data_IF_074619740349
#
_entry.id   IF_074619740349
#
_cell.length_a   1.000
_cell.length_b   1.000
_cell.length_c   1.000
_cell.angle_alpha   90.00
_cell.angle_beta   90.00
_cell.angle_gamma   90.00
#
_symmetry.space_group_name_H-M   'P 1'
#
loop_
_entity.id
_entity.type
_entity.pdbx_description
1 polymer ?
#
# COMPACT_ATOMS: atom_id res chain seq x y z
N UNK A 1 -60.92 -19.64 -44.33
CA UNK A 1 -61.71 -20.47 -45.15
C UNK A 1 -62.38 -21.43 -44.54
N UNK A 2 -63.54 -21.50 -44.33
CA UNK A 2 -64.61 -22.18 -43.65
C UNK A 2 -64.57 -24.03 -44.84
N UNK A 3 -64.70 -24.86 -44.56
CA UNK A 3 -64.67 -26.11 -45.45
C UNK A 3 -66.00 -26.53 -46.20
N UNK A 4 -66.63 -25.82 -45.70
CA UNK A 4 -68.19 -25.74 -46.92
C UNK A 4 -68.22 -26.00 -48.05
N UNK A 5 -67.25 -24.97 -48.57
CA UNK A 5 -67.14 -24.88 -50.17
C UNK A 5 -66.37 -25.27 -51.23
N UNK A 6 -66.02 -26.68 -50.47
CA UNK A 6 -64.70 -27.43 -51.37
C UNK A 6 -65.40 -28.85 -51.97
N UNK A 7 -65.08 -29.19 -53.29
CA UNK A 7 -65.55 -29.94 -54.28
C UNK A 7 -64.88 -31.60 -53.39
N UNK A 8 -65.83 -32.55 -53.60
CA UNK A 8 -64.95 -34.36 -53.39
C UNK A 8 -63.63 -34.49 -53.16
N UNK A 9 -63.12 -33.80 -54.80
CA UNK A 9 -61.52 -34.13 -54.74
C UNK A 9 -60.86 -32.80 -54.33
N UNK A 10 -61.42 -31.71 -54.05
CA UNK A 10 -60.30 -30.86 -53.06
C UNK A 10 -60.64 -31.44 -51.68
N UNK A 11 -61.55 -32.15 -51.04
CA UNK A 11 -61.13 -32.29 -50.19
C UNK A 11 -60.43 -33.34 -49.83
N UNK A 12 -60.38 -34.39 -50.56
CA UNK A 12 -59.27 -35.79 -50.69
C UNK A 12 -57.74 -35.37 -51.00
N UNK A 13 -57.86 -34.38 -51.82
CA UNK A 13 -56.33 -33.41 -51.70
C UNK A 13 -55.82 -33.24 -50.64
N UNK A 14 -56.69 -31.88 -50.19
CA UNK A 14 -56.40 -31.30 -48.79
C UNK A 14 -56.16 -32.84 -47.54
N UNK A 15 -57.17 -33.65 -47.61
CA UNK A 15 -56.63 -34.68 -46.20
C UNK A 15 -55.46 -35.42 -46.54
N UNK A 16 -55.12 -35.64 -48.39
CA UNK A 16 -53.95 -36.83 -48.37
C UNK A 16 -52.53 -35.49 -48.53
N UNK A 17 -52.85 -34.44 -48.42
CA UNK A 17 -51.16 -33.59 -48.28
C UNK A 17 -51.29 -33.24 -47.11
N UNK A 18 -52.15 -33.20 -46.01
CA UNK A 18 -52.57 -33.17 -44.43
C UNK A 18 -51.20 -34.79 -43.44
N UNK A 19 -52.19 -35.71 -44.50
CA UNK A 19 -51.66 -36.76 -44.69
C UNK A 19 -50.28 -36.91 -44.61
N UNK A 20 -49.92 -36.69 -45.60
CA UNK A 20 -48.42 -36.70 -46.00
C UNK A 20 -47.21 -35.83 -45.20
N UNK A 21 -47.81 -34.58 -44.95
CA UNK A 21 -47.52 -33.55 -44.05
C UNK A 21 -46.82 -34.04 -42.91
N UNK A 22 -47.93 -34.59 -42.04
CA UNK A 22 -47.83 -35.08 -41.01
C UNK A 22 -46.82 -36.88 -41.03
N UNK A 23 -46.93 -37.44 -41.90
CA UNK A 23 -46.27 -38.39 -42.56
C UNK A 23 -44.95 -38.03 -42.28
N UNK A 24 -44.01 -36.99 -42.99
CA UNK A 24 -42.95 -36.61 -43.29
C UNK A 24 -42.32 -35.37 -41.50
N UNK A 25 -43.46 -34.91 -41.25
CA UNK A 25 -43.13 -33.92 -39.88
C UNK A 25 -43.06 -34.82 -38.41
N UNK A 26 -43.71 -35.80 -38.83
CA UNK A 26 -44.06 -36.29 -37.33
C UNK A 26 -42.93 -37.13 -36.73
N UNK A 27 -42.38 -38.10 -38.08
CA UNK A 27 -40.58 -38.71 -38.21
C UNK A 27 -39.37 -37.73 -38.17
N UNK A 28 -39.77 -36.82 -38.58
CA UNK A 28 -38.55 -35.46 -38.36
C UNK A 28 -38.20 -34.71 -36.93
N UNK A 29 -39.40 -34.47 -36.72
CA UNK A 29 -39.53 -34.10 -35.08
C UNK A 29 -39.05 -35.19 -34.23
N UNK A 30 -39.79 -36.74 -34.00
CA UNK A 30 -38.89 -37.35 -33.14
C UNK A 30 -37.57 -37.71 -33.07
N UNK A 31 -37.42 -37.84 -34.66
CA UNK A 31 -35.68 -37.99 -34.88
C UNK A 31 -34.82 -36.79 -34.30
N UNK A 32 -35.19 -35.55 -34.72
CA UNK A 32 -34.90 -34.25 -33.92
C UNK A 32 -34.90 -33.98 -32.69
N UNK A 33 -35.51 -34.76 -32.00
CA UNK A 33 -35.73 -34.70 -30.29
C UNK A 33 -34.84 -35.41 -29.80
N UNK A 34 -34.99 -36.98 -30.48
CA UNK A 34 -34.29 -38.33 -29.90
C UNK A 34 -32.58 -37.65 -30.43
N UNK A 35 -32.57 -37.08 -31.32
CA UNK A 35 -30.79 -36.40 -31.67
C UNK A 35 -30.29 -35.62 -30.62
N UNK A 36 -31.05 -34.46 -30.07
CA UNK A 36 -31.10 -33.33 -29.40
C UNK A 36 -30.71 -34.19 -27.98
N UNK A 37 -31.43 -34.91 -26.90
CA UNK A 37 -31.66 -35.80 -26.38
C UNK A 37 -30.38 -36.57 -26.21
N UNK A 38 -30.02 -37.33 -27.21
CA UNK A 38 -28.47 -38.11 -27.56
C UNK A 38 -27.83 -37.16 -26.85
N UNK A 39 -27.19 -36.11 -27.42
CA UNK A 39 -26.22 -35.04 -27.56
C UNK A 39 -26.63 -34.17 -25.93
N UNK A 40 -27.23 -34.30 -25.74
CA UNK A 40 -27.36 -33.47 -24.12
C UNK A 40 -27.01 -34.77 -23.05
N UNK A 41 -27.11 -36.04 -23.25
CA UNK A 41 -26.99 -37.34 -22.33
C UNK A 41 -25.25 -37.65 -22.73
N UNK A 42 -25.32 -37.52 -23.94
CA UNK A 42 -23.80 -37.87 -24.10
C UNK A 42 -22.89 -36.66 -23.39
N UNK A 43 -23.47 -35.64 -23.19
CA UNK A 43 -22.31 -34.04 -22.76
C UNK A 43 -21.80 -33.37 -23.46
N UNK A 44 -21.95 -33.64 -24.83
CA UNK A 44 -21.82 -32.88 -26.11
C UNK A 44 -22.14 -31.59 -26.16
N UNK A 45 -23.55 -31.36 -25.70
CA UNK A 45 -24.30 -29.88 -25.31
C UNK A 45 -23.75 -29.50 -23.63
N UNK A 46 -23.82 -30.39 -22.95
CA UNK A 46 -23.34 -29.92 -21.48
C UNK A 46 -21.74 -29.00 -21.24
N UNK A 47 -22.38 -27.42 -21.01
CA UNK A 47 -20.61 -27.14 -20.65
C UNK A 47 -20.04 -27.39 -19.78
N UNK A 48 -18.34 -27.61 -20.57
CA UNK A 48 -17.76 -27.83 -18.99
C UNK A 48 -17.98 -27.63 -18.00
N UNK A 49 -17.79 -28.01 -16.89
CA UNK A 49 -18.10 -27.57 -15.73
C UNK A 49 -17.07 -26.29 -15.16
N UNK A 50 -17.49 -25.39 -14.64
CA UNK A 50 -16.72 -24.36 -14.85
C UNK A 50 -15.18 -24.49 -13.81
N UNK A 51 -14.12 -24.14 -14.54
CA UNK A 51 -13.00 -24.14 -13.74
C UNK A 51 -12.78 -23.63 -12.70
N UNK A 52 -12.46 -24.87 -11.30
CA UNK A 52 -12.58 -24.27 -10.24
C UNK A 52 -12.04 -22.75 -9.61
N UNK A 53 -12.64 -22.02 -9.49
CA UNK A 53 -11.95 -20.49 -8.99
C UNK A 53 -10.76 -20.84 -8.28
N UNK A 54 -9.96 -20.06 -9.12
CA UNK A 54 -8.40 -20.58 -8.10
C UNK A 54 -8.88 -19.20 -6.89
N UNK A 55 -8.30 -19.43 -5.50
CA UNK A 55 -8.67 -18.30 -4.22
C UNK A 55 -6.63 -17.95 -4.25
N UNK A 56 -6.46 -16.91 -4.50
CA UNK A 56 -4.88 -17.18 -3.99
C UNK A 56 -4.57 -17.17 -2.90
N UNK A 57 -3.49 -17.21 -2.03
CA UNK A 57 -2.60 -17.80 -1.14
C UNK A 57 -2.24 -16.54 -0.23
N UNK A 58 -3.12 -16.10 0.74
CA UNK A 58 -2.85 -14.92 1.80
C UNK A 58 -1.91 -15.12 3.19
N UNK A 59 -0.63 -14.81 2.70
CA UNK A 59 0.21 -14.81 3.40
C UNK A 59 0.90 -13.37 4.40
N UNK A 60 1.46 -13.76 5.18
CA UNK A 60 2.16 -12.57 6.27
C UNK A 60 3.00 -11.74 5.20
N UNK A 61 2.97 -10.19 4.79
CA UNK A 61 3.79 -9.60 4.37
C UNK A 61 5.48 -9.29 4.96
N UNK A 62 5.99 -9.97 4.08
CA UNK A 62 7.67 -9.39 4.86
C UNK A 62 7.47 -8.46 5.29
N UNK A 63 8.61 -8.05 6.52
CA UNK A 63 8.84 -6.71 6.90
C UNK A 63 9.65 -5.58 5.55
N UNK A 64 9.76 -4.81 5.66
CA UNK A 64 10.03 -3.63 4.64
C UNK A 64 11.20 -3.83 4.15
N UNK A 65 12.13 -4.08 5.84
CA UNK A 65 13.68 -3.90 5.87
C UNK A 65 14.22 -5.02 5.84
N UNK A 66 13.18 -6.08 5.83
CA UNK A 66 14.15 -7.33 6.06
C UNK A 66 15.13 -7.80 4.50
N UNK A 67 14.82 -6.87 2.98
CA UNK A 67 15.40 -7.19 1.97
C UNK A 67 15.41 -5.84 1.56
N UNK A 68 16.78 -6.12 0.47
CA UNK A 68 17.15 -4.92 -0.19
C UNK A 68 15.86 -4.65 -1.76
N UNK A 69 16.04 -2.76 -1.66
CA UNK A 69 15.35 -3.15 -3.19
C UNK A 69 16.66 -2.12 -3.74
N UNK A 70 16.27 -2.12 -5.06
CA UNK A 70 16.94 -1.25 -6.46
C UNK A 70 16.09 -0.54 -6.75
N UNK A 71 16.13 0.67 -7.12
CA UNK A 71 15.86 1.40 -7.94
C UNK A 71 16.12 2.02 -9.52
N UNK A 72 15.52 1.16 -10.42
CA UNK A 72 16.24 1.40 -11.59
C UNK A 72 14.96 2.45 -12.56
N UNK A 73 15.73 3.44 -13.19
CA UNK A 73 15.31 3.92 -14.54
C UNK A 73 14.63 3.65 -15.66
N UNK A 74 13.71 3.46 -16.15
CA UNK A 74 13.86 2.79 -17.65
C UNK A 74 12.76 4.24 -18.40
N UNK A 75 12.52 5.17 -17.91
CA UNK A 75 11.34 6.47 -18.31
C UNK A 75 12.06 7.35 -19.18
N UNK A 76 13.52 7.34 -19.44
CA UNK A 76 14.23 8.39 -20.21
C UNK A 76 13.89 9.65 -19.13
N UNK A 77 13.71 10.05 -18.18
CA UNK A 77 13.07 11.54 -17.51
C UNK A 77 13.99 11.35 -16.28
N UNK A 78 15.11 12.09 -15.79
CA UNK A 78 15.72 12.49 -15.06
C UNK A 78 15.37 12.90 -13.84
N UNK A 79 15.64 12.13 -12.57
CA UNK A 79 15.35 12.06 -10.95
C UNK A 79 14.29 10.90 -10.64
N UNK A 80 13.20 10.45 -11.93
CA UNK A 80 12.30 9.69 -11.60
C UNK A 80 12.70 8.25 -10.53
N UNK A 81 13.59 7.93 -10.76
CA UNK A 81 14.22 6.58 -9.65
C UNK A 81 14.79 7.12 -8.17
N UNK A 82 14.74 8.42 -8.15
CA UNK A 82 15.44 8.97 -7.16
C UNK A 82 14.03 9.58 -6.25
N UNK A 83 12.67 9.70 -6.90
CA UNK A 83 11.88 9.98 -6.33
C UNK A 83 11.06 8.80 -5.25
N UNK A 84 10.99 7.96 -6.78
CA UNK A 84 10.52 6.57 -6.33
C UNK A 84 11.37 5.74 -5.38
N UNK A 85 12.79 5.97 -5.03
CA UNK A 85 13.50 5.58 -3.56
C UNK A 85 12.88 6.12 -3.08
N UNK A 86 13.16 7.85 -2.74
CA UNK A 86 12.70 8.40 -1.14
C UNK A 86 11.50 8.22 -1.06
N UNK A 87 10.24 7.80 -1.77
CA UNK A 87 9.16 7.43 -1.54
C UNK A 87 8.99 6.22 -0.72
N UNK A 88 9.73 5.30 -2.04
CA UNK A 88 9.70 3.63 -0.61
C UNK A 88 10.70 3.82 0.83
N UNK A 89 12.12 4.56 0.71
CA UNK A 89 12.51 4.66 1.83
C UNK A 89 11.66 5.09 3.05
N UNK A 90 10.70 6.61 2.47
CA UNK A 90 9.44 6.56 3.70
C UNK A 90 8.38 5.53 3.79
N UNK A 91 7.87 4.57 3.11
CA UNK A 91 7.53 3.61 3.82
C UNK A 91 8.44 2.31 4.31
N UNK A 92 9.85 2.67 4.59
CA UNK A 92 10.65 1.62 5.04
C UNK A 92 11.35 0.60 4.59
N UNK A 93 11.29 0.86 3.31
CA UNK A 93 12.08 -0.39 2.70
C UNK A 93 13.54 -0.13 2.31
N UNK A 94 14.58 -0.76 2.96
CA UNK A 94 15.65 -0.68 2.66
C UNK A 94 15.90 -0.31 1.13
N UNK A 95 16.35 0.69 0.86
CA UNK A 95 16.94 1.18 -0.67
C UNK A 95 18.79 0.95 -0.55
N UNK A 96 18.98 0.34 -1.37
CA UNK A 96 20.83 0.25 -1.71
C UNK A 96 21.03 0.44 -2.67
N UNK A 97 20.67 0.74 -3.94
CA UNK A 97 20.74 1.13 -5.22
C UNK A 97 19.95 2.08 -5.65
N UNK A 98 20.41 2.75 -6.49
CA UNK A 98 19.34 3.78 -8.18
C UNK A 98 20.16 4.52 -8.66
N UNK A 99 19.64 3.86 -9.83
CA UNK A 99 20.57 3.51 -10.73
C UNK A 99 19.78 3.92 -12.12
N UNK A 100 20.11 4.05 -13.51
CA UNK A 100 19.25 3.45 -14.75
C UNK A 100 19.19 2.41 -15.10
N UNK A 101 17.78 2.26 -15.99
CA UNK A 101 17.88 0.40 -16.46
C UNK A 101 19.07 0.10 -17.31
N UNK A 102 19.02 -0.91 -17.88
CA UNK A 102 19.77 -0.88 -19.24
C UNK A 102 18.99 -0.83 -19.84
N UNK A 103 19.91 0.21 -21.39
CA UNK A 103 19.05 0.48 -22.73
C UNK A 103 18.44 -0.25 -23.73
N UNK A 104 18.64 -1.35 -23.01
CA UNK A 104 17.92 -2.49 -23.82
C UNK A 104 16.58 -3.10 -23.27
N UNK A 105 16.39 -2.33 -22.05
CA UNK A 105 15.01 -2.71 -21.35
C UNK A 105 14.11 -1.64 -21.84
N UNK A 106 12.99 -2.13 -22.72
CA UNK A 106 12.12 -1.24 -22.65
C UNK A 106 10.72 -1.50 -22.11
N UNK A 107 10.45 -0.51 -21.18
CA UNK A 107 9.08 -1.12 -20.08
C UNK A 107 8.25 0.08 -20.15
N UNK A 108 7.18 -0.74 -20.51
CA UNK A 108 5.78 0.08 -21.12
C UNK A 108 5.05 0.00 -19.97
N UNK A 109 5.14 -0.57 -18.98
CA UNK A 109 4.21 -0.85 -17.59
C UNK A 109 4.77 0.42 -17.10
N UNK A 110 3.88 0.81 -15.69
CA UNK A 110 4.21 1.98 -14.76
C UNK A 110 5.40 1.38 -13.82
N UNK A 111 5.57 0.15 -13.53
CA UNK A 111 6.89 -0.26 -13.25
C UNK A 111 7.15 -2.00 -13.25
N UNK A 112 8.48 -2.27 -13.29
CA UNK A 112 8.23 -4.18 -13.15
C UNK A 112 9.53 -4.40 -12.46
N UNK A 113 9.20 -5.34 -11.27
CA UNK A 113 9.42 -5.51 -10.11
C UNK A 113 10.51 -7.07 -10.37
N UNK A 114 11.39 -6.94 -10.48
CA UNK A 114 12.48 -8.23 -11.04
C UNK A 114 12.40 -9.11 -9.53
N UNK A 115 12.56 -9.91 -9.53
CA UNK A 115 12.60 -11.19 -8.37
C UNK A 115 13.23 -12.14 -8.75
N UNK A 116 13.67 -12.68 -7.18
CA UNK A 116 14.13 -14.46 -7.95
C UNK A 116 13.11 -15.67 -7.17
N UNK A 117 13.19 -16.87 -7.53
CA UNK A 117 12.47 -17.68 -6.51
C UNK A 117 11.68 -17.37 -4.91
N UNK A 118 13.09 -17.06 -4.69
CA UNK A 118 12.56 -16.86 -3.08
C UNK A 118 12.19 -15.50 -3.23
N UNK A 119 12.18 -14.54 -3.69
CA UNK A 119 11.74 -13.39 -3.36
C UNK A 119 10.34 -12.93 -3.93
N UNK A 120 9.55 -13.86 -3.88
CA UNK A 120 8.33 -13.60 -4.28
C UNK A 120 7.45 -12.59 -3.43
N UNK A 121 7.41 -12.75 -2.54
CA UNK A 121 6.21 -12.13 -1.36
C UNK A 121 7.23 -10.73 -1.26
N UNK A 122 7.93 -10.56 -1.24
CA UNK A 122 9.09 -9.48 -1.34
C UNK A 122 8.68 -8.47 -2.64
N UNK A 123 8.45 -8.98 -3.52
CA UNK A 123 8.30 -8.56 -5.06
C UNK A 123 6.55 -8.33 -5.57
N UNK A 124 6.16 -8.79 -4.35
CA UNK A 124 4.92 -8.92 -4.58
C UNK A 124 4.26 -7.61 -3.45
N UNK A 125 5.34 -6.85 -2.64
CA UNK A 125 4.91 -6.21 -1.38
C UNK A 125 5.00 -4.79 -1.98
N UNK A 126 6.82 -4.90 -2.91
CA UNK A 126 6.74 -3.56 -3.79
C UNK A 126 5.96 -2.93 -4.90
N UNK A 127 5.37 -3.87 -5.54
CA UNK A 127 4.67 -4.30 -6.42
C UNK A 127 3.41 -3.54 -6.23
N UNK A 128 3.10 -3.54 -5.05
CA UNK A 128 1.79 -2.97 -4.49
C UNK A 128 1.90 -1.58 -4.25
N UNK A 129 2.77 -1.06 -4.18
CA UNK A 129 2.91 0.36 -4.30
C UNK A 129 3.09 1.09 -5.08
N UNK A 130 3.21 0.34 -6.29
CA UNK A 130 3.23 1.05 -7.64
C UNK A 130 2.24 1.06 -8.66
N UNK A 131 0.71 1.50 -8.50
CA UNK A 131 -0.58 0.92 -9.31
C UNK A 131 -0.23 0.29 -10.93
N UNK A 132 -0.41 -0.79 -11.33
CA UNK A 132 -0.13 -0.98 -12.58
C UNK A 132 1.02 -1.43 -12.57
N UNK A 133 1.99 -2.03 -11.69
CA UNK A 133 3.44 -2.73 -11.30
C UNK A 133 3.70 -4.32 -12.02
N UNK A 134 4.48 -4.98 -12.50
CA UNK A 134 4.58 -6.03 -13.16
C UNK A 134 5.43 -6.81 -12.43
N UNK A 135 5.20 -7.82 -11.88
CA UNK A 135 6.39 -9.25 -11.62
C UNK A 135 7.17 -9.91 -13.06
N UNK A 136 8.09 -9.93 -12.72
CA UNK A 136 8.88 -10.70 -13.58
C UNK A 136 10.13 -11.27 -12.94
N UNK A 137 10.08 -12.86 -12.62
CA UNK A 137 11.04 -13.58 -12.53
C UNK A 137 12.77 -13.36 -13.19
N UNK A 138 13.70 -13.49 -12.52
CA UNK A 138 14.64 -13.42 -13.24
C UNK A 138 15.61 -14.29 -13.15
N UNK A 139 15.48 -15.58 -12.05
CA UNK A 139 15.99 -16.77 -11.57
C UNK A 139 17.36 -16.02 -10.77
N UNK A 140 17.26 -14.54 -10.57
CA UNK A 140 18.05 -14.38 -8.93
C UNK A 140 18.24 -15.15 -7.97
N UNK A 141 19.10 -15.21 -7.04
CA UNK A 141 19.21 -16.22 -5.78
C UNK A 141 18.73 -14.83 -4.98
N UNK A 142 18.38 -15.30 -3.53
CA UNK A 142 18.20 -14.58 -2.62
C UNK A 142 16.62 -13.65 -2.26
N UNK A 143 16.68 -12.79 -2.10
CA UNK A 143 15.11 -12.08 -1.42
C UNK A 143 14.98 -10.68 -1.91
N UNK A 144 16.16 -9.90 -2.20
CA UNK A 144 16.39 -8.51 -3.45
C UNK A 144 15.48 -8.65 -4.26
N UNK A 145 14.51 -7.35 -4.34
CA UNK A 145 14.25 -6.55 -5.67
C UNK A 145 14.66 -5.69 -6.46
N UNK A 146 14.15 -5.45 -7.93
CA UNK A 146 14.74 -4.29 -8.55
C UNK A 146 13.35 -3.98 -8.83
N UNK A 147 13.05 -2.34 -8.91
CA UNK A 147 11.83 -2.07 -9.01
C UNK A 147 12.78 -0.90 -10.30
N UNK A 148 12.24 -1.84 -11.69
CA UNK A 148 12.22 -0.79 -13.19
C UNK A 148 11.26 0.05 -12.90
N UNK A 149 11.30 1.35 -12.63
CA UNK A 149 10.13 2.23 -13.52
C UNK A 149 9.99 2.85 -14.59
N UNK A 150 9.07 1.96 -15.28
CA UNK A 150 8.90 2.48 -16.96
C UNK A 150 7.89 3.48 -17.27
N UNK A 151 8.06 3.74 -18.41
CA UNK A 151 7.37 4.97 -18.98
C UNK A 151 5.87 4.89 -18.84
N UNK A 152 4.96 4.00 -18.37
CA UNK A 152 3.74 4.24 -17.73
C UNK A 152 3.43 4.91 -16.15
N UNK A 153 4.73 5.12 -15.72
CA UNK A 153 5.13 5.54 -14.32
C UNK A 153 3.99 6.85 -14.15
N UNK A 154 3.19 6.93 -13.29
CA UNK A 154 2.35 8.11 -12.86
C UNK A 154 2.63 8.37 -11.57
N UNK A 155 2.60 7.50 -10.22
CA UNK A 155 2.89 7.74 -8.78
C UNK A 155 2.42 6.35 -8.52
N UNK A 156 3.32 7.22 -7.11
CA UNK A 156 2.74 5.72 -6.05
C UNK A 156 1.82 5.88 -5.01
N UNK A 157 1.26 5.06 -5.01
CA UNK A 157 -0.26 4.66 -3.37
C UNK A 157 0.65 5.81 -2.82
N UNK A 158 -0.27 6.37 -1.82
CA UNK A 158 0.01 7.74 -1.01
C UNK A 158 0.31 6.68 -0.21
N UNK A 159 1.42 7.52 0.84
CA UNK A 159 2.35 7.21 2.21
C UNK A 159 0.85 6.86 2.59
N UNK A 160 0.81 6.14 3.59
CA UNK A 160 -0.03 5.57 4.65
C UNK A 160 0.35 6.82 6.06
N UNK A 161 -0.86 6.96 6.41
CA UNK A 161 -0.59 8.44 7.63
C UNK A 161 0.02 7.36 8.22
N UNK A 162 0.99 8.17 9.21
CA UNK A 162 1.69 8.08 10.50
C UNK A 162 0.67 8.04 11.68
N UNK A 163 1.11 6.96 12.54
CA UNK A 163 0.01 7.45 13.56
C UNK A 163 0.91 8.31 14.35
N UNK A 164 -0.09 8.98 14.85
CA UNK A 164 0.15 10.11 16.33
C UNK A 164 1.00 9.54 17.41
N UNK A 165 2.32 9.61 17.44
CA UNK A 165 3.12 9.30 18.73
C UNK A 165 2.59 9.30 20.29
N UNK A 166 2.50 8.58 20.82
CA UNK A 166 2.14 8.85 22.54
C UNK A 166 3.24 9.29 23.41
N UNK A 167 3.48 10.15 24.36
CA UNK A 167 4.22 10.86 24.93
C UNK A 167 5.57 9.24 25.23
N UNK A 168 4.98 7.80 25.74
CA UNK A 168 6.34 6.81 25.71
C UNK A 168 6.73 6.32 24.87
N UNK A 169 6.59 6.89 23.55
CA UNK A 169 7.03 6.49 22.31
C UNK A 169 8.29 7.84 22.08
N UNK A 170 8.25 8.81 22.79
CA UNK A 170 8.96 10.32 22.64
C UNK A 170 9.92 9.91 23.09
N UNK A 171 11.36 10.66 22.48
CA UNK A 171 12.81 10.55 23.25
C UNK A 171 12.72 11.95 23.04
N UNK A 172 12.95 12.47 24.48
CA UNK A 172 13.21 13.78 24.08
C UNK A 172 14.30 14.43 25.28
N UNK A 173 15.60 15.00 24.56
CA UNK A 173 16.64 15.82 25.20
C UNK A 173 16.00 17.08 25.52
N UNK A 174 16.54 17.85 26.81
CA UNK A 174 16.30 18.57 27.47
C UNK A 174 17.46 19.69 27.93
N UNK A 175 17.05 20.62 27.09
CA UNK A 175 18.54 21.52 27.03
C UNK A 175 18.04 23.02 27.48
N UNK A 176 18.87 23.60 28.23
CA UNK A 176 18.94 24.87 28.87
C UNK A 176 19.73 25.73 28.58
N UNK A 177 19.16 26.85 28.05
CA UNK A 177 19.73 27.85 27.45
C UNK A 177 19.84 29.92 28.74
N UNK A 178 19.27 29.50 29.51
CA UNK A 178 18.89 30.52 30.41
C UNK A 178 19.89 30.15 31.56
N UNK A 179 20.36 31.46 32.22
CA UNK A 179 20.80 31.62 33.19
C UNK A 179 20.48 30.84 34.60
N UNK A 180 19.22 30.06 34.46
CA UNK A 180 18.55 29.88 36.01
C UNK A 180 19.14 27.96 35.99
N UNK A 181 19.88 27.86 36.94
CA UNK A 181 20.69 26.80 37.38
C UNK A 181 19.45 25.91 37.21
N UNK A 182 20.01 24.29 37.08
CA UNK A 182 18.86 23.15 37.39
C UNK A 182 17.43 23.93 36.06
N UNK A 183 17.53 24.39 35.78
CA UNK A 183 16.31 24.59 35.42
C UNK A 183 15.61 23.76 33.82
N UNK A 184 16.51 23.22 33.30
CA UNK A 184 16.44 21.92 32.58
C UNK A 184 16.00 21.11 32.96
N UNK A 185 16.66 20.28 34.10
CA UNK A 185 16.26 19.36 35.19
C UNK A 185 14.90 18.82 35.65
N UNK A 186 14.04 20.22 36.03
CA UNK A 186 13.53 20.44 36.62
C UNK A 186 12.15 20.42 35.25
N UNK A 187 12.10 21.06 34.29
CA UNK A 187 11.30 20.64 33.28
C UNK A 187 11.81 19.50 33.01
N UNK A 188 12.79 18.48 32.60
CA UNK A 188 12.82 17.30 32.37
C UNK A 188 11.98 16.33 33.35
N UNK A 189 12.08 16.73 34.56
CA UNK A 189 11.06 15.48 35.19
C UNK A 189 9.93 16.23 35.02
N UNK A 190 9.16 17.53 34.68
CA UNK A 190 8.31 16.95 34.56
C UNK A 190 7.32 16.41 32.68
N UNK A 191 8.24 16.91 32.15
CA UNK A 191 8.33 15.97 30.69
C UNK A 191 8.47 14.82 31.14
N UNK A 192 9.21 13.98 31.43
CA UNK A 192 9.25 12.98 32.25
C UNK A 192 7.49 11.86 32.62
N UNK A 193 7.41 13.11 33.63
CA UNK A 193 5.90 12.77 34.62
C UNK A 193 5.06 12.68 33.46
N UNK A 194 4.52 13.37 32.39
CA UNK A 194 3.92 13.29 31.12
C UNK A 194 3.92 12.17 30.85
N UNK A 195 4.93 11.17 31.18
CA UNK A 195 5.60 9.53 29.88
C UNK A 195 6.22 10.05 28.93
N UNK A 196 7.06 10.89 28.88
CA UNK A 196 7.90 11.04 27.92
C UNK A 196 9.12 10.70 28.42
N UNK A 197 9.88 9.97 27.50
CA UNK A 197 11.32 9.30 27.29
C UNK A 197 12.34 10.63 27.33
N UNK A 198 12.90 11.07 28.65
CA UNK A 198 13.87 11.54 28.70
C UNK A 198 15.07 11.01 28.70
N UNK A 199 15.95 11.48 27.52
CA UNK A 199 17.22 10.74 27.23
C UNK A 199 18.15 11.75 27.77
N UNK A 200 18.54 12.43 27.69
CA UNK A 200 19.74 14.09 27.88
C UNK A 200 19.10 15.13 28.88
N UNK A 201 19.99 15.34 29.84
CA UNK A 201 19.69 17.00 30.61
C UNK A 201 20.34 17.72 30.40
N UNK A 202 20.65 18.90 29.85
CA UNK A 202 22.12 19.28 29.93
C UNK A 202 21.80 20.91 29.43
N UNK A 203 23.16 21.61 29.94
CA UNK A 203 22.90 23.18 28.81
C UNK A 203 22.65 22.47 27.55
N UNK A 204 22.69 23.64 26.46
CA UNK A 204 22.34 23.88 24.96
C UNK A 204 23.78 23.48 24.34
N UNK A 205 23.82 22.29 23.75
CA UNK A 205 25.62 22.17 22.97
C UNK A 205 25.49 22.90 21.87
N UNK A 206 24.86 23.84 21.30
CA UNK A 206 24.79 24.59 20.03
C UNK A 206 25.37 25.82 20.95
N UNK A 207 25.32 25.84 22.55
CA UNK A 207 25.78 27.22 23.01
C UNK A 207 24.87 28.73 22.54
N UNK A 208 23.44 28.30 21.76
CA UNK A 208 22.74 29.37 21.53
C UNK A 208 21.94 29.83 22.94
N UNK A 209 21.70 31.01 22.65
CA UNK A 209 20.49 32.23 23.85
C UNK A 209 19.60 32.13 23.33
N UNK A 210 18.72 31.61 23.46
CA UNK A 210 16.67 31.07 23.43
C UNK A 210 16.09 32.61 24.16
N UNK A 211 15.99 34.11 23.16
CA UNK A 211 14.52 34.91 23.80
C UNK A 211 13.37 34.20 23.58
N UNK A 212 13.17 33.50 23.42
CA UNK A 212 11.47 33.08 23.06
C UNK A 212 11.76 32.17 24.13
N UNK A 213 9.84 31.09 24.48
CA UNK A 213 9.77 30.59 24.98
C UNK A 213 10.61 29.20 24.93
N UNK A 214 10.31 28.63 23.86
CA UNK A 214 11.65 27.34 23.77
C UNK A 214 11.32 26.97 21.80
N UNK A 215 12.63 26.69 22.04
CA UNK A 215 12.54 25.63 20.50
C UNK A 215 12.56 24.27 20.35
N UNK A 216 11.99 23.69 19.59
CA UNK A 216 12.04 22.18 19.08
C UNK A 216 12.71 22.17 18.29
N UNK A 217 13.85 21.03 18.47
CA UNK A 217 14.68 21.02 17.46
C UNK A 217 14.56 19.13 16.73
N UNK A 218 14.43 19.18 15.53
CA UNK A 218 14.10 17.96 15.20
C UNK A 218 14.45 17.45 14.03
N UNK A 219 14.43 16.21 13.68
CA UNK A 219 14.69 15.72 12.08
C UNK A 219 13.34 14.86 12.00
N UNK A 220 13.71 14.44 9.79
CA UNK A 220 12.49 14.51 9.50
C UNK A 220 11.51 12.97 9.82
N UNK A 221 12.45 12.49 10.67
CA UNK A 221 11.73 11.12 11.58
C UNK A 221 10.71 11.74 12.48
N UNK A 222 11.61 12.38 13.09
CA UNK A 222 10.95 13.45 14.43
C UNK A 222 10.15 14.13 14.91
N UNK A 223 9.10 14.72 13.36
CA UNK A 223 8.44 15.64 13.31
C UNK A 223 6.94 15.50 13.97
N UNK A 224 6.54 14.49 14.21
CA UNK A 224 4.65 14.10 15.11
C UNK A 224 5.34 14.15 16.31
N UNK A 225 6.53 13.50 16.75
CA UNK A 225 7.57 13.66 18.16
C UNK A 225 7.30 15.25 18.50
N UNK A 226 8.09 16.26 17.71
CA UNK A 226 7.42 17.67 17.63
C UNK A 226 6.54 18.48 18.04
N UNK A 227 5.78 17.66 16.90
CA UNK A 227 4.54 18.55 17.28
C UNK A 227 3.83 17.80 18.64
N UNK A 228 3.60 16.52 18.87
CA UNK A 228 3.30 16.27 20.20
C UNK A 228 3.75 16.97 21.62
N UNK A 229 5.35 17.05 21.56
CA UNK A 229 5.72 18.03 22.21
C UNK A 229 5.70 19.27 22.56
N UNK A 230 4.82 20.36 21.45
CA UNK A 230 4.29 21.36 21.19
C UNK A 230 3.28 21.56 21.20
N UNK A 231 2.49 20.36 21.64
CA UNK A 231 0.96 20.36 22.66
C UNK A 231 1.14 20.95 23.96
N UNK A 232 2.16 20.67 24.73
CA UNK A 232 2.81 20.88 26.14
C UNK A 232 3.55 22.18 26.23
N UNK A 233 4.10 22.67 24.73
CA UNK A 233 4.75 23.94 25.02
C UNK A 233 4.47 24.89 23.60
N UNK A 234 3.34 25.12 23.64
CA UNK A 234 2.45 25.90 22.29
C UNK A 234 3.47 27.05 21.81
N UNK A 235 4.11 27.73 22.70
CA UNK A 235 4.41 29.31 22.09
C UNK A 235 6.19 28.64 21.76
N UNK A 236 6.42 27.04 21.22
CA UNK A 236 8.03 26.79 21.16
C UNK A 236 7.75 26.97 19.28
N UNK A 237 8.80 27.43 19.04
CA UNK A 237 8.94 27.16 17.43
C UNK A 237 9.76 26.56 17.18
N UNK A 238 8.99 25.51 15.88
CA UNK A 238 9.70 24.30 15.62
C UNK A 238 10.58 24.63 14.51
N UNK A 239 12.17 24.09 14.85
CA UNK A 239 13.27 24.22 14.37
C UNK A 239 13.56 22.68 13.44
N UNK A 240 13.65 22.50 12.22
CA UNK A 240 13.69 21.15 11.73
C UNK A 240 15.66 21.13 11.04
N UNK A 241 15.95 20.26 11.69
CA UNK A 241 17.74 19.90 11.68
C UNK A 241 17.79 18.71 10.67
N UNK A 242 18.95 18.41 10.51
CA UNK A 242 19.55 17.52 9.57
C UNK A 242 19.75 15.72 10.28
N UNK A 243 18.78 15.69 11.48
CA UNK A 243 19.46 14.46 12.42
C UNK A 243 18.73 13.41 11.56
N UNK A 244 18.61 12.25 11.53
CA UNK A 244 18.47 11.35 11.09
C UNK A 244 17.59 10.33 11.67
N UNK A 245 17.49 10.83 13.06
CA UNK A 245 16.67 9.88 14.01
C UNK A 245 15.24 10.69 14.67
N UNK A 246 14.58 10.25 15.08
CA UNK A 246 12.95 10.60 15.71
C UNK A 246 13.53 10.99 17.12
N UNK A 247 14.81 11.03 18.11
CA UNK A 247 14.81 11.92 18.88
C UNK A 247 14.32 13.50 18.56
N UNK A 248 13.56 14.06 19.46
CA UNK A 248 13.59 15.46 19.84
C UNK A 248 13.94 16.52 21.03
N UNK A 249 14.83 17.86 20.86
CA UNK A 249 15.40 18.65 21.75
C UNK A 249 14.69 19.83 22.19
N UNK A 250 14.03 19.66 23.63
CA UNK A 250 13.47 20.90 23.93
C UNK A 250 14.69 21.90 24.27
N UNK A 251 14.75 22.52 24.06
CA UNK A 251 15.30 23.77 23.96
C UNK A 251 14.77 25.19 24.78
N UNK A 252 15.10 25.33 25.84
CA UNK A 252 14.20 26.41 26.92
C UNK A 252 15.22 27.70 26.81
N UNK A 253 14.10 28.32 26.49
CA UNK A 253 14.04 29.71 26.43
C UNK A 253 13.96 30.70 27.75
N UNK A 254 14.90 31.69 27.47
CA UNK A 254 14.48 33.35 29.06
C UNK A 254 13.12 33.06 29.34
N UNK A 255 11.90 33.35 28.54
CA UNK A 255 10.55 33.14 28.42
C UNK A 255 9.70 31.98 29.18
N UNK A 256 10.43 31.03 29.04
CA UNK A 256 9.62 29.97 29.56
C UNK A 256 9.43 29.81 30.98
N UNK A 257 8.13 29.72 31.52
CA UNK A 257 8.02 29.47 32.48
C UNK A 257 7.75 28.37 33.05
N UNK A 258 6.65 27.41 32.30
CA UNK A 258 6.37 26.23 32.44
C UNK A 258 5.55 25.53 31.92
N UNK A 259 5.56 24.39 31.64
CA UNK A 259 4.79 23.66 30.54
C UNK A 259 3.16 23.76 30.52
N UNK A 260 2.77 23.99 29.80
CA UNK A 260 0.92 23.58 29.30
C UNK A 260 0.45 22.81 31.06
N UNK A 261 -0.55 23.34 31.72
CA UNK A 261 -1.30 22.27 32.61
C UNK A 261 -1.90 21.06 31.73
N UNK A 262 -1.44 20.21 32.58
CA UNK A 262 -1.72 19.07 31.56
C UNK A 262 -3.60 18.79 31.84
N UNK A 263 -4.40 19.16 32.44
CA UNK A 263 -6.08 18.85 31.77
C UNK A 263 -6.23 20.22 30.72
N UNK A 264 -5.34 20.78 30.53
CA UNK A 264 -5.57 21.82 28.89
C UNK A 264 -5.02 20.82 27.75
N UNK A 265 -3.94 19.73 28.11
CA UNK A 265 -3.31 18.94 26.89
C UNK A 265 -4.30 18.03 26.35
N UNK A 266 -4.53 18.53 24.90
CA UNK A 266 -5.66 17.77 24.44
C UNK A 266 -5.26 16.44 24.47
N UNK A 267 -6.52 15.12 24.42
CA UNK A 267 -6.41 13.87 24.72
C UNK A 267 -5.52 13.14 23.77
N UNK A 268 -5.05 12.28 23.68
CA UNK A 268 -4.85 11.37 22.24
C UNK A 268 -5.59 10.79 22.06
N UNK A 269 -5.55 10.62 20.40
CA UNK A 269 -6.69 9.69 19.90
C UNK A 269 -6.21 7.96 20.28
N UNK A 270 -7.67 7.61 20.01
CA UNK A 270 -7.38 6.14 20.51
C UNK A 270 -6.45 5.43 19.21
N UNK A 271 -5.22 4.40 19.95
CA UNK A 271 -4.60 4.05 18.94
C UNK A 271 -4.86 2.84 18.42
N UNK A 272 -5.34 3.08 16.84
CA UNK A 272 -5.76 1.56 16.20
C UNK A 272 -4.88 0.04 16.29
N UNK A 273 -5.98 -0.73 16.03
CA UNK A 273 -5.09 -2.31 16.46
C UNK A 273 -3.98 -1.91 15.29
N UNK A 274 -2.91 -2.89 15.40
CA UNK A 274 -1.80 -2.88 14.48
C UNK A 274 -2.38 -4.34 13.52
N UNK A 275 -2.37 -3.70 12.18
CA UNK A 275 -3.13 -4.81 11.52
C UNK A 275 -1.40 -5.35 10.84
N UNK A 276 -1.29 -6.27 10.38
CA UNK A 276 -0.53 -7.30 9.68
C UNK A 276 -0.08 -7.05 8.34
N UNK A 277 0.05 -6.51 7.41
CA UNK A 277 0.09 -6.35 6.00
C UNK A 277 0.42 -7.81 5.60
N UNK A 278 -0.79 -8.14 4.55
CA UNK A 278 -0.68 -9.33 3.76
C UNK A 278 -0.04 -8.91 1.88
N UNK A 279 0.29 -10.42 1.69
CA UNK A 279 0.27 -10.41 0.48
C UNK A 279 0.33 -11.22 -0.03
N UNK A 280 -0.99 -11.54 -1.53
CA UNK A 280 -1.77 -12.46 -2.07
C UNK A 280 -1.21 -13.23 -3.21
N UNK A 281 -0.67 -14.36 -2.39
CA UNK A 281 0.45 -15.22 -4.15
C UNK A 281 -0.28 -15.31 -4.95
N UNK A 282 -0.15 -15.44 -6.43
CA UNK A 282 -0.66 -15.95 -7.35
C UNK A 282 -0.74 -17.54 -7.61
N UNK A 283 -2.06 -17.98 -8.42
CA UNK A 283 -2.14 -19.83 -7.92
C UNK A 283 -0.88 -20.45 -9.02
N UNK A 284 -0.36 -21.25 -8.20
CA UNK A 284 0.71 -22.11 -8.98
C UNK A 284 -0.44 -22.92 -10.22
N UNK A 285 -0.05 -21.89 -11.12
CA UNK A 285 -0.70 -22.75 -12.73
C UNK A 285 -0.07 -24.21 -12.52
#
# INVERSE_FOLDING_TARGET
>A
MKDENLTPIQIWRKKRLRQILLFVTIPGVLLGTASITAAYSSGLLTPPPPKPACTPDVVPAPARSSFTVNVMNATGKQGVASEVAAGLGKRGFKIVGISNAPKSWYVTQPAVVHYGPKGLDQALLAQSQIPGAKLFEDGRDGTSVDVVVGLGYKEMVPVPPRLAPIPSEVTVNVYNTTWKTGFAKTVADQVKARGFKVKDVANDPLRTMQLGTAVIRYGERGDLNAALLKGHVPDAELVKDARADASVDLVIGNKFTELVPEADVPPLPPRPKPVTPTVARPCSS
#
